data_IF_410059132244
#
_entry.id   IF_410059132244
#
_cell.length_a   1.000
_cell.length_b   1.000
_cell.length_c   1.000
_cell.angle_alpha   90.00
_cell.angle_beta   90.00
_cell.angle_gamma   90.00
#
_symmetry.space_group_name_H-M   'P 1'
#
loop_
_entity.id
_entity.type
_entity.pdbx_description
1 polymer ?
#
# COMPACT_ATOMS: atom_id res chain seq x y z
N UNK A 1 -21.89 -30.93 25.31
CA UNK A 1 -20.64 -30.28 25.21
C UNK A 1 -19.06 -30.51 25.04
N UNK A 2 -18.59 -31.95 24.34
CA UNK A 2 -17.39 -32.27 24.03
C UNK A 2 -17.06 -31.78 22.85
N UNK A 3 -17.91 -31.82 21.82
CA UNK A 3 -17.88 -31.82 20.68
C UNK A 3 -17.37 -30.27 19.87
N UNK A 4 -17.76 -29.36 20.26
CA UNK A 4 -17.76 -28.29 20.23
C UNK A 4 -16.52 -27.65 20.45
N UNK A 5 -15.71 -28.33 21.55
CA UNK A 5 -13.89 -28.01 21.31
C UNK A 5 -13.12 -28.80 20.70
N UNK A 6 -13.49 -29.66 20.18
CA UNK A 6 -12.83 -29.66 19.53
C UNK A 6 -12.24 -29.55 17.98
N UNK A 7 -13.96 -28.96 17.44
CA UNK A 7 -13.62 -27.75 16.33
C UNK A 7 -13.13 -26.76 16.22
N UNK A 8 -13.04 -25.89 17.54
CA UNK A 8 -12.63 -24.43 17.70
C UNK A 8 -10.45 -24.86 17.74
N UNK A 9 -10.31 -26.58 18.20
CA UNK A 9 -8.89 -26.79 17.94
C UNK A 9 -8.31 -27.05 16.90
N UNK A 10 -9.67 -28.03 15.88
CA UNK A 10 -9.06 -28.00 14.44
C UNK A 10 -8.94 -26.48 13.66
N UNK A 11 -9.90 -25.51 13.70
CA UNK A 11 -10.13 -23.96 13.58
C UNK A 11 -8.67 -23.59 13.23
N UNK A 12 -8.12 -23.29 14.92
CA UNK A 12 -7.08 -22.85 15.25
C UNK A 12 -5.64 -23.45 14.33
N UNK A 13 -5.65 -24.77 14.08
CA UNK A 13 -4.38 -25.40 13.38
C UNK A 13 -4.51 -25.40 12.12
N UNK A 14 -5.69 -24.83 11.18
CA UNK A 14 -5.49 -24.90 10.22
C UNK A 14 -5.03 -23.43 9.49
N UNK A 15 -5.22 -22.25 10.62
CA UNK A 15 -4.89 -21.22 10.39
C UNK A 15 -3.36 -21.34 10.91
N UNK A 16 -2.85 -21.74 11.98
CA UNK A 16 -1.19 -21.91 11.70
C UNK A 16 -0.73 -22.29 10.76
N UNK A 17 -1.28 -23.45 9.96
CA UNK A 17 -0.70 -23.90 8.62
C UNK A 17 -0.45 -23.03 7.73
N UNK A 18 -1.88 -22.62 7.58
CA UNK A 18 -1.80 -21.25 6.17
C UNK A 18 -0.98 -20.35 6.46
N UNK A 19 -0.73 -19.91 7.80
CA UNK A 19 0.41 -18.26 8.03
C UNK A 19 2.02 -18.87 7.76
N UNK A 20 1.94 -20.56 8.12
CA UNK A 20 3.64 -20.72 7.92
C UNK A 20 4.22 -21.47 6.49
N UNK A 21 3.32 -21.01 5.36
CA UNK A 21 3.81 -21.44 4.06
C UNK A 21 4.44 -20.62 3.42
N UNK A 22 4.12 -19.02 3.67
CA UNK A 22 5.20 -17.71 3.55
C UNK A 22 6.25 -17.91 3.89
N UNK A 23 6.56 -18.31 5.13
CA UNK A 23 7.55 -18.65 5.43
C UNK A 23 9.46 -18.97 4.82
N UNK A 24 8.86 -20.09 4.16
CA UNK A 24 9.25 -21.30 3.66
C UNK A 24 10.45 -20.74 2.96
N UNK A 25 12.33 -20.46 2.89
CA UNK A 25 13.22 -20.03 2.19
C UNK A 25 12.31 -20.68 0.72
N UNK A 26 12.52 -22.39 0.47
CA UNK A 26 12.44 -23.05 -0.86
C UNK A 26 11.36 -22.26 -1.43
N UNK A 27 10.13 -21.95 -1.21
CA UNK A 27 8.60 -21.18 -0.97
C UNK A 27 9.04 -19.90 -1.95
N UNK A 28 10.15 -18.74 -1.06
CA UNK A 28 10.37 -17.77 -1.93
C UNK A 28 11.32 -17.50 -3.03
N UNK A 29 12.03 -18.77 -2.86
CA UNK A 29 13.07 -18.77 -3.84
C UNK A 29 12.58 -19.28 -5.56
N UNK A 30 11.44 -20.09 -5.30
CA UNK A 30 10.40 -20.53 -6.18
C UNK A 30 9.79 -19.43 -6.60
N UNK A 31 9.14 -18.27 -6.01
CA UNK A 31 8.58 -17.31 -6.54
C UNK A 31 9.74 -16.03 -7.37
N UNK A 32 10.81 -16.11 -6.66
CA UNK A 32 11.80 -15.27 -6.81
C UNK A 32 11.96 -15.92 -8.25
N UNK A 33 12.04 -16.76 -8.87
CA UNK A 33 12.40 -17.68 -10.34
C UNK A 33 11.11 -17.23 -10.86
N UNK A 34 9.02 -17.32 -10.68
CA UNK A 34 8.71 -16.94 -11.47
C UNK A 34 8.98 -15.30 -11.30
N UNK A 35 9.16 -14.37 -10.43
CA UNK A 35 9.33 -13.19 -10.82
C UNK A 35 10.17 -12.97 -11.95
N UNK A 36 11.42 -13.81 -11.74
CA UNK A 36 12.30 -13.27 -12.44
C UNK A 36 12.11 -13.88 -14.37
N UNK A 37 11.87 -14.91 -14.75
CA UNK A 37 10.94 -15.55 -15.83
C UNK A 37 10.38 -14.55 -15.73
N UNK A 38 8.98 -13.86 -15.07
CA UNK A 38 7.93 -13.29 -16.02
C UNK A 38 8.00 -11.44 -15.88
N UNK A 39 8.66 -11.50 -14.41
CA UNK A 39 8.63 -9.64 -14.53
C UNK A 39 9.78 -9.62 -15.41
N UNK A 40 10.97 -9.73 -15.33
CA UNK A 40 12.29 -9.27 -15.57
C UNK A 40 12.62 -9.61 -16.95
N UNK A 41 12.53 -11.23 -17.14
CA UNK A 41 12.69 -10.72 -18.55
C UNK A 41 11.76 -10.99 -19.31
N UNK A 42 10.63 -11.24 -18.99
CA UNK A 42 9.15 -10.72 -20.35
C UNK A 42 8.65 -8.99 -20.15
N UNK A 43 8.00 -9.24 -18.85
CA UNK A 43 7.19 -7.81 -19.02
C UNK A 43 8.01 -6.79 -18.99
N UNK A 44 8.98 -6.64 -18.52
CA UNK A 44 10.17 -5.34 -18.40
C UNK A 44 10.46 -4.95 -20.05
N UNK A 45 10.58 -6.21 -20.74
CA UNK A 45 10.03 -6.01 -21.74
C UNK A 45 9.73 -5.06 -22.63
N UNK A 46 8.38 -4.65 -22.32
CA UNK A 46 7.42 -4.20 -23.39
C UNK A 46 7.19 -2.82 -22.53
N UNK A 47 7.00 -1.92 -23.13
CA UNK A 47 6.13 -0.47 -22.73
C UNK A 47 5.08 -0.39 -22.29
N UNK A 48 4.50 0.55 -21.57
CA UNK A 48 3.55 0.64 -21.37
C UNK A 48 2.27 0.72 -21.98
N UNK A 49 2.78 1.05 -23.62
CA UNK A 49 1.86 1.02 -24.69
C UNK A 49 1.43 0.11 -25.18
N UNK A 50 2.26 -1.19 -25.01
CA UNK A 50 2.57 -2.51 -25.11
C UNK A 50 1.45 -3.38 -24.04
N UNK A 51 0.21 -2.79 -23.91
CA UNK A 51 -0.03 -3.22 -22.79
C UNK A 51 -0.79 -4.73 -22.70
N UNK A 52 -1.00 -5.43 -23.83
CA UNK A 52 -1.44 -6.50 -24.08
C UNK A 52 -0.39 -7.62 -23.54
N UNK A 53 0.68 -7.46 -24.36
CA UNK A 53 1.77 -8.24 -24.20
C UNK A 53 2.68 -8.08 -22.94
N UNK A 54 2.60 -6.94 -22.41
CA UNK A 54 2.95 -6.81 -20.59
C UNK A 54 1.93 -7.79 -20.04
N UNK A 55 0.74 -7.82 -20.21
CA UNK A 55 -0.19 -8.36 -19.22
C UNK A 55 -0.45 -9.71 -19.46
N UNK A 56 0.20 -10.34 -20.56
CA UNK A 56 -0.06 -11.78 -21.05
C UNK A 56 1.41 -12.34 -19.87
N UNK A 57 2.25 -11.59 -20.33
CA UNK A 57 3.70 -12.13 -19.25
C UNK A 57 3.65 -12.24 -17.91
N UNK A 58 2.50 -11.56 -17.09
CA UNK A 58 2.03 -11.13 -15.78
C UNK A 58 1.14 -12.71 -15.51
N UNK A 59 -0.08 -12.59 -16.56
CA UNK A 59 -0.63 -13.65 -16.71
C UNK A 59 0.16 -14.98 -16.37
N UNK A 60 1.27 -15.32 -17.32
CA UNK A 60 1.35 -16.54 -17.12
C UNK A 60 2.22 -16.85 -15.73
N UNK A 61 2.70 -15.49 -15.75
CA UNK A 61 4.00 -15.45 -14.20
C UNK A 61 2.24 -16.43 -12.78
N UNK A 62 1.03 -15.43 -13.31
CA UNK A 62 0.31 -15.76 -12.28
C UNK A 62 -0.60 -17.50 -12.16
N UNK A 63 0.05 -17.65 -13.23
CA UNK A 63 -0.83 -18.78 -13.76
C UNK A 63 0.20 -20.19 -13.15
N UNK A 64 1.72 -19.89 -12.78
CA UNK A 64 2.20 -20.50 -12.02
C UNK A 64 2.09 -20.31 -10.82
N UNK A 65 2.10 -19.17 -9.87
CA UNK A 65 2.05 -19.03 -8.77
C UNK A 65 1.40 -17.96 -8.56
N UNK A 66 -0.14 -17.19 -8.46
CA UNK A 66 -1.32 -16.41 -8.06
C UNK A 66 -1.35 -15.62 -6.86
N UNK A 67 -0.14 -16.34 -5.67
CA UNK A 67 -0.17 -15.63 -4.37
C UNK A 67 1.00 -14.92 -4.81
N UNK A 68 1.53 -14.17 -5.80
CA UNK A 68 2.64 -13.24 -5.85
C UNK A 68 2.41 -12.04 -6.32
N UNK A 69 2.18 -11.77 -4.90
CA UNK A 69 1.55 -10.08 -4.70
C UNK A 69 2.76 -9.33 -5.98
N UNK A 70 3.38 -9.33 -6.36
CA UNK A 70 4.28 -8.60 -6.86
C UNK A 70 3.80 -8.54 -8.26
N UNK A 71 3.53 -9.57 -8.59
CA UNK A 71 3.00 -9.69 -9.96
C UNK A 71 1.42 -8.98 -10.32
N UNK A 72 0.69 -9.21 -9.54
CA UNK A 72 0.05 -8.27 -9.00
C UNK A 72 -0.46 -6.72 -9.22
N UNK A 73 0.45 -6.27 -8.87
CA UNK A 73 1.17 -4.96 -8.67
C UNK A 73 1.88 -4.60 -9.76
N UNK A 74 2.29 -5.34 -10.11
CA UNK A 74 3.21 -4.94 -11.66
C UNK A 74 2.08 -4.81 -12.71
N UNK A 75 0.42 -5.53 -12.98
CA UNK A 75 -0.06 -5.61 -13.04
C UNK A 75 -0.99 -3.99 -13.28
N UNK A 76 -1.10 -3.65 -12.46
CA UNK A 76 -1.52 -1.89 -11.77
C UNK A 76 -0.87 -0.92 -12.26
N UNK A 77 0.36 -1.28 -12.42
CA UNK A 77 1.53 0.07 -12.80
C UNK A 77 1.13 0.83 -14.59
N UNK A 78 0.73 -0.19 -15.15
CA UNK A 78 0.35 0.58 -16.51
C UNK A 78 -0.59 1.14 -16.31
N UNK A 79 -1.92 1.02 -15.80
CA UNK A 79 -2.94 1.27 -15.77
C UNK A 79 -3.06 3.02 -14.83
N UNK A 80 -1.97 2.61 -13.53
CA UNK A 80 -1.62 3.89 -12.87
C UNK A 80 -0.84 4.80 -13.61
N UNK A 81 0.21 4.19 -14.83
CA UNK A 81 0.89 5.70 -15.48
C UNK A 81 -0.20 5.82 -16.83
N UNK A 82 -1.66 5.27 -17.16
CA UNK A 82 -2.16 5.64 -18.09
C UNK A 82 -3.62 6.39 -17.62
N UNK A 83 -3.59 6.59 -16.20
CA UNK A 83 -4.38 7.16 -15.15
C UNK A 83 -5.82 6.74 -14.99
N UNK A 84 -5.42 5.19 -15.17
CA UNK A 84 -6.86 4.17 -15.11
C UNK A 84 -7.32 3.70 -13.72
N UNK A 85 -7.21 5.00 -12.88
CA UNK A 85 -7.03 4.10 -11.18
C UNK A 85 -7.48 3.08 -10.81
N UNK A 86 -8.95 3.16 -11.34
CA UNK A 86 -10.03 2.32 -10.98
C UNK A 86 -9.86 1.06 -11.59
N UNK A 87 -9.45 1.18 -12.83
CA UNK A 87 -9.25 -0.65 -13.02
C UNK A 87 -7.57 -0.92 -13.15
N UNK A 88 -6.83 -0.18 -12.44
CA UNK A 88 -5.47 -0.38 -11.57
C UNK A 88 -5.84 -1.10 -10.23
N UNK A 89 -6.89 -0.23 -9.47
CA UNK A 89 -7.11 -0.81 -7.98
C UNK A 89 -7.46 -2.11 -7.95
N UNK A 90 -8.13 -2.94 -9.25
CA UNK A 90 -8.34 -4.11 -8.91
C UNK A 90 -7.58 -4.91 -8.56
N UNK A 91 -6.41 -4.38 -9.70
CA UNK A 91 -5.28 -5.38 -9.29
C UNK A 91 -4.55 -5.51 -7.85
N UNK A 92 -4.02 -3.91 -7.73
CA UNK A 92 -3.35 -3.30 -6.40
C UNK A 92 -4.14 -3.97 -5.11
N UNK A 93 -5.33 -4.51 -5.22
CA UNK A 93 -6.26 -4.81 -4.09
C UNK A 93 -5.55 -6.45 -3.90
N UNK A 94 -5.66 -7.11 -5.55
CA UNK A 94 -5.22 -8.62 -5.22
C UNK A 94 -3.36 -8.60 -4.90
N UNK A 95 -2.73 -7.23 -5.03
CA UNK A 95 -1.38 -7.27 -4.27
C UNK A 95 -1.79 -7.20 -3.02
N UNK A 96 -2.92 -6.31 -1.88
CA UNK A 96 -2.97 -5.87 -0.75
C UNK A 96 -3.39 -7.31 -0.44
N UNK A 97 -4.29 -8.16 -1.01
CA UNK A 97 -4.82 -9.47 -0.01
C UNK A 97 -3.81 -10.38 -0.19
N UNK A 98 -3.04 -10.63 -0.80
CA UNK A 98 -2.02 -11.51 -0.76
C UNK A 98 -0.56 -11.22 0.04
N UNK A 99 -0.14 -10.00 0.45
CA UNK A 99 0.78 -9.09 1.18
C UNK A 99 0.47 -8.08 1.13
N UNK A 100 -0.45 -7.75 2.32
CA UNK A 100 -1.08 -6.49 2.86
C UNK A 100 0.21 -5.70 3.82
N UNK A 101 1.17 -6.66 4.28
CA UNK A 101 2.56 -5.91 4.87
C UNK A 101 3.17 -4.83 4.07
N UNK A 102 3.15 -5.20 2.89
CA UNK A 102 3.92 -4.97 1.81
C UNK A 102 3.33 -3.80 0.97
N UNK A 103 2.19 -3.69 0.73
CA UNK A 103 1.81 -3.22 -0.34
C UNK A 103 -0.23 -2.55 -0.21
N UNK A 104 0.00 -2.42 0.74
CA UNK A 104 -1.04 -1.79 1.66
C UNK A 104 -1.16 -0.46 1.64
N UNK A 105 0.57 -0.22 1.93
CA UNK A 105 1.07 1.43 2.11
C UNK A 105 0.74 1.83 0.93
N UNK A 106 1.20 0.92 -0.06
CA UNK A 106 1.60 1.70 -1.83
C UNK A 106 -0.22 2.14 -2.37
N UNK A 107 -0.87 0.95 -2.00
CA UNK A 107 -2.16 1.35 -2.31
C UNK A 107 -2.70 2.74 -1.51
N UNK A 108 -2.67 2.63 -0.65
CA UNK A 108 -3.41 4.14 0.30
C UNK A 108 -2.45 5.67 -0.41
N UNK A 109 -1.07 4.76 -0.25
CA UNK A 109 -0.70 6.16 -1.50
C UNK A 109 -1.08 6.61 -2.85
N UNK A 110 -1.26 5.48 -3.73
CA UNK A 110 -1.99 5.88 -4.95
C UNK A 110 -3.50 6.14 -4.61
N UNK A 111 -4.30 6.08 -4.03
CA UNK A 111 -5.37 6.45 -3.60
C UNK A 111 -5.20 7.93 -3.02
N UNK A 112 -4.64 8.27 -2.27
CA UNK A 112 -4.23 9.99 -1.76
C UNK A 112 -3.97 10.99 -3.01
N UNK A 113 -2.68 10.12 -3.90
CA UNK A 113 -2.04 11.68 -4.46
C UNK A 113 -2.47 11.71 -6.20
N UNK A 114 -2.85 10.19 -6.32
CA UNK A 114 -3.52 9.74 -7.62
C UNK A 114 -4.77 10.25 -7.85
N UNK A 115 -5.77 9.11 -7.22
CA UNK A 115 -7.18 8.38 -7.52
C UNK A 115 -7.83 9.63 -6.72
N UNK A 116 -7.26 9.93 -5.81
CA UNK A 116 -7.70 11.27 -4.51
C UNK A 116 -9.24 10.63 -4.13
N UNK A 117 -9.10 9.56 -3.76
CA UNK A 117 -9.84 8.82 -2.80
C UNK A 117 -9.22 8.79 -1.46
N UNK A 118 -9.43 10.55 -1.09
CA UNK A 118 -8.99 10.61 0.59
C UNK A 118 -9.55 9.70 1.71
N UNK A 119 -11.16 9.63 1.49
CA UNK A 119 -11.66 8.68 2.76
C UNK A 119 -11.03 7.33 2.58
N UNK A 120 -11.13 6.55 1.57
CA UNK A 120 -10.50 5.60 1.32
C UNK A 120 -8.76 5.40 2.09
N UNK A 121 -8.23 6.51 1.39
CA UNK A 121 -6.79 6.28 1.75
C UNK A 121 -6.41 6.30 3.05
N UNK A 122 -7.04 7.20 3.82
CA UNK A 122 -6.85 7.55 5.30
C UNK A 122 -7.30 5.90 6.01
N UNK A 123 -8.22 5.27 5.76
CA UNK A 123 -8.70 4.17 5.55
C UNK A 123 -7.66 3.03 6.04
N UNK A 124 -6.90 3.22 5.22
CA UNK A 124 -5.77 2.14 4.78
C UNK A 124 -4.67 2.62 5.44
N UNK A 125 -4.22 4.04 5.60
CA UNK A 125 -3.02 4.29 6.14
C UNK A 125 -3.28 3.74 7.87
N UNK A 126 -4.30 4.37 8.43
CA UNK A 126 -4.46 4.42 9.65
C UNK A 126 -4.35 2.59 9.76
N UNK A 127 -4.56 1.81 8.98
CA UNK A 127 -4.26 0.31 9.42
C UNK A 127 -2.85 0.34 9.20
N UNK A 128 -2.36 0.75 8.28
CA UNK A 128 -0.64 0.89 8.03
C UNK A 128 0.20 0.93 8.96
N UNK A 129 -0.76 2.25 10.46
CA UNK A 129 0.28 2.63 11.14
C UNK A 129 -0.25 1.95 12.49
N UNK A 130 -1.60 0.92 12.47
CA UNK A 130 -1.28 -0.27 13.63
C UNK A 130 -0.19 -1.17 13.40
N UNK A 131 0.09 -1.05 12.06
CA UNK A 131 1.01 -2.70 11.73
C UNK A 131 2.14 -2.49 11.91
N UNK A 132 2.59 -0.93 11.30
CA UNK A 132 3.85 -0.47 11.47
C UNK A 132 3.96 0.77 12.00
N UNK A 133 3.37 1.57 13.02
CA UNK A 133 3.65 2.85 13.49
C UNK A 133 3.19 3.92 12.25
N UNK A 134 3.97 5.26 12.74
CA UNK A 134 4.09 6.00 11.75
C UNK A 134 5.31 5.68 11.17
N UNK A 135 5.18 5.36 9.84
CA UNK A 135 6.42 4.71 9.15
C UNK A 135 6.33 5.66 7.74
N UNK A 136 6.82 5.23 6.69
CA UNK A 136 6.89 5.81 5.64
C UNK A 136 6.37 5.06 3.75
N UNK A 137 5.87 5.78 3.52
CA UNK A 137 5.66 5.30 1.68
C UNK A 137 6.36 6.14 1.06
N UNK A 138 6.93 6.17 0.08
CA UNK A 138 7.80 6.92 -0.55
C UNK A 138 8.48 7.89 0.32
N UNK A 139 8.65 9.82 0.10
CA UNK A 139 8.79 10.43 0.43
C UNK A 139 8.53 11.06 2.03
N UNK A 140 7.57 10.33 2.58
CA UNK A 140 6.62 10.81 3.62
C UNK A 140 5.70 10.04 4.94
N UNK A 141 5.73 10.28 5.62
CA UNK A 141 5.15 9.03 6.49
C UNK A 141 3.56 9.37 6.47
N UNK A 142 3.18 7.85 7.01
CA UNK A 142 1.88 8.38 7.01
C UNK A 142 1.20 8.73 7.60
N UNK A 143 1.30 9.53 8.46
CA UNK A 143 0.58 11.01 9.06
C UNK A 143 0.89 12.12 7.99
N UNK A 144 1.70 12.43 7.01
CA UNK A 144 1.53 13.33 6.23
C UNK A 144 0.38 12.92 5.36
N UNK A 145 0.20 11.57 4.80
CA UNK A 145 -0.62 10.99 4.13
C UNK A 145 -2.16 11.47 4.48
N UNK A 146 -2.23 11.19 5.96
CA UNK A 146 -3.53 11.21 6.54
C UNK A 146 -3.63 12.62 6.90
N UNK A 147 -2.82 13.62 7.14
CA UNK A 147 -3.31 15.34 7.07
C UNK A 147 -3.37 15.58 5.92
N UNK A 148 -2.66 15.44 4.56
CA UNK A 148 -3.00 15.58 3.35
C UNK A 148 -4.21 15.51 2.92
N UNK A 149 -4.85 14.21 3.36
CA UNK A 149 -6.10 13.97 2.57
C UNK A 149 -7.38 14.19 3.56
N UNK A 150 -7.09 14.66 4.93
CA UNK A 150 -8.35 15.68 5.44
C UNK A 150 -8.13 17.20 4.77
N UNK A 151 -6.81 17.48 4.43
CA UNK A 151 -7.07 19.02 4.13
C UNK A 151 -7.59 19.09 2.82
N UNK A 152 -7.58 18.06 1.90
CA UNK A 152 -8.05 18.35 0.68
C UNK A 152 -9.84 17.51 1.24
N UNK A 153 -10.12 17.36 2.31
CA UNK A 153 -11.44 16.91 2.44
C UNK A 153 -12.27 18.98 3.00
N UNK A 154 -11.50 19.37 3.45
CA UNK A 154 -11.84 20.84 3.89
C UNK A 154 -11.76 19.98 5.54
N UNK A 155 -11.27 19.28 6.02
CA UNK A 155 -11.51 19.12 7.51
C UNK A 155 -9.98 19.55 8.08
N UNK A 156 -9.83 21.57 7.84
CA UNK A 156 -8.42 21.53 8.19
C UNK A 156 -8.23 21.74 9.64
N UNK A 157 -8.67 21.36 10.38
CA UNK A 157 -8.71 21.06 12.03
C UNK A 157 -7.90 19.84 12.05
N UNK A 158 -8.82 19.30 11.41
CA UNK A 158 -7.66 17.87 11.75
C UNK A 158 -6.65 17.65 11.16
N UNK A 159 -6.63 18.15 10.10
CA UNK A 159 -4.87 18.38 9.26
C UNK A 159 -4.01 18.88 9.93
N UNK A 160 -4.67 20.19 10.52
CA UNK A 160 -3.49 20.94 11.28
C UNK A 160 -2.89 20.32 12.49
N UNK A 161 -4.31 19.07 13.10
CA UNK A 161 -3.75 18.79 14.46
C UNK A 161 -2.57 17.58 14.04
N UNK A 162 -3.10 16.60 12.81
CA UNK A 162 -2.18 15.70 12.63
C UNK A 162 -0.58 16.32 12.08
N UNK A 163 -0.42 17.20 11.23
CA UNK A 163 0.32 17.53 10.46
C UNK A 163 1.22 18.47 11.85
N UNK A 164 0.47 19.10 12.72
CA UNK A 164 1.48 19.37 13.98
C UNK A 164 2.64 18.51 14.42
N UNK A 165 1.61 17.39 15.05
CA UNK A 165 2.13 16.20 15.87
C UNK A 165 3.20 15.67 15.22
N UNK A 166 3.33 15.22 13.32
CA UNK A 166 4.26 14.87 12.57
C UNK A 166 5.25 15.37 12.26
N UNK A 167 4.97 17.00 12.58
CA UNK A 167 6.15 18.17 12.66
C UNK A 167 7.22 17.59 13.52
N UNK A 168 6.54 17.55 14.78
CA UNK A 168 6.99 17.75 15.93
C UNK A 168 7.90 16.66 16.26
N UNK A 169 7.27 15.13 16.03
CA UNK A 169 7.80 13.84 15.76
C UNK A 169 9.03 14.09 14.92
N UNK A 170 9.20 14.46 13.79
CA UNK A 170 9.99 14.25 13.14
C UNK A 170 11.63 15.67 13.49
N UNK A 171 11.52 16.79 13.91
CA UNK A 171 12.24 17.83 15.03
C UNK A 171 12.83 16.71 16.22
N UNK A 172 11.79 16.00 16.59
CA UNK A 172 12.35 15.47 17.57
C UNK A 172 13.48 14.52 17.64
N UNK A 173 13.13 13.56 16.10
CA UNK A 173 13.95 12.88 16.27
C UNK A 173 15.09 12.74 14.85
N UNK A 174 14.90 14.25 13.76
CA UNK A 174 15.90 14.09 12.89
C UNK A 174 16.36 15.65 13.14
N UNK A 175 15.82 16.51 13.99
CA UNK A 175 16.38 18.05 14.41
C UNK A 175 15.73 18.88 13.02
N UNK A 176 14.98 18.52 12.11
CA UNK A 176 14.23 19.13 11.44
C UNK A 176 13.22 18.69 10.86
N UNK A 177 11.72 19.19 10.20
CA UNK A 177 11.08 18.32 9.83
C UNK A 177 11.07 18.77 8.22
N UNK A 178 10.34 17.75 7.32
CA UNK A 178 9.95 18.18 5.53
C UNK A 178 9.79 18.99 5.48
N UNK A 179 10.00 20.19 4.60
CA UNK A 179 9.82 21.36 3.75
C UNK A 179 8.36 21.37 3.29
N UNK A 180 7.66 20.21 2.92
CA UNK A 180 6.16 20.07 2.17
C UNK A 180 5.41 19.63 3.22
N UNK A 181 6.13 19.22 4.40
CA UNK A 181 4.95 18.90 5.69
C UNK A 181 4.53 20.41 6.40
N UNK A 182 5.75 21.04 6.75
CA UNK A 182 5.66 22.50 6.88
C UNK A 182 4.68 23.42 5.94
N UNK A 183 5.13 23.17 4.61
CA UNK A 183 4.12 24.09 3.71
C UNK A 183 2.36 23.63 3.48
N UNK A 184 2.23 22.42 4.04
CA UNK A 184 1.07 22.11 4.23
C UNK A 184 0.26 22.04 5.42
N UNK A 185 1.36 22.05 6.03
CA UNK A 185 0.67 22.69 7.62
C UNK A 185 0.23 24.04 7.34
N UNK A 186 1.36 24.86 6.92
CA UNK A 186 0.71 26.13 6.78
C UNK A 186 -0.35 26.50 5.91
N UNK A 187 -1.13 25.68 5.14
CA UNK A 187 -1.83 25.52 4.14
C UNK A 187 -3.48 25.58 4.90
N UNK A 188 -2.93 24.47 6.09
CA UNK A 188 -4.36 23.86 7.22
C UNK A 188 -4.18 25.41 7.63
N UNK A 189 -3.79 26.21 8.53
CA UNK A 189 -3.79 26.93 9.34
C UNK A 189 -4.31 28.18 8.70
N UNK A 190 -3.52 28.61 6.81
CA UNK A 190 -4.24 29.47 6.12
C UNK A 190 -6.11 29.75 6.46
N UNK A 191 -6.20 28.38 5.54
CA UNK A 191 -7.49 27.83 5.68
C UNK A 191 -8.57 28.66 6.74
N UNK A 192 -8.11 28.24 7.73
CA UNK A 192 -8.58 28.39 9.34
C UNK A 192 -8.72 29.94 9.64
N UNK A 193 -7.51 30.57 8.99
CA UNK A 193 -7.42 31.96 9.19
C UNK A 193 -6.49 32.33 10.65
N UNK A 194 -5.78 31.07 10.61
CA UNK A 194 -5.24 31.43 12.02
C UNK A 194 -3.32 31.79 11.55
N UNK A 195 -3.81 33.17 11.63
CA UNK A 195 -2.19 33.70 10.86
C UNK A 195 -1.89 35.03 11.46
#
# INVERSE_FOLDING_TARGET
MRLFFLYSILLISLKSIAQNTNANPAHKEAQQKIVDEYVHNCAKNYSFYQMAELQECLDEGLKKDYTIAYLWQQKAMPLFKMKKYEAGMVFCDKAVEHDPQRWLSYRAYIKCIFAKTYREAIIDFEKCKEMHGNSYEMDHTYNFYIALSHLQLNEFAKAEEIFNTDILEQIEQKGEAHHLDLFYYGISLYEQKKF
#
